data_IF_409726002922
#
_entry.id   IF_409726002922
#
_cell.length_a   1.000
_cell.length_b   1.000
_cell.length_c   1.000
_cell.angle_alpha   90.00
_cell.angle_beta   90.00
_cell.angle_gamma   90.00
#
_symmetry.space_group_name_H-M   'P 1'
#
loop_
_entity.id
_entity.type
_entity.pdbx_description
1 polymer ?
#
# COMPACT_ATOMS: atom_id res chain seq x y z
N UNK A 1 22.05 16.93 -3.31
CA UNK A 1 23.05 15.42 -3.29
C UNK A 1 22.40 14.89 -4.62
N UNK A 2 23.27 14.73 -5.54
CA UNK A 2 22.79 14.35 -7.33
C UNK A 2 22.24 13.37 -7.10
N UNK A 3 21.24 13.25 -7.42
CA UNK A 3 20.45 11.65 -7.59
C UNK A 3 21.08 11.56 -9.15
N UNK A 4 21.37 10.43 -9.06
CA UNK A 4 22.46 10.27 -10.21
C UNK A 4 21.00 9.60 -11.61
N UNK A 5 20.93 10.38 -12.49
CA UNK A 5 19.59 10.05 -13.00
C UNK A 5 19.77 8.90 -13.90
N UNK A 6 18.41 8.15 -13.23
CA UNK A 6 17.67 6.70 -13.89
C UNK A 6 18.24 6.31 -15.48
N UNK A 7 19.21 5.64 -15.65
CA UNK A 7 19.26 5.34 -17.28
C UNK A 7 18.11 4.64 -17.91
N UNK A 8 17.61 5.52 -18.46
CA UNK A 8 16.12 5.20 -19.24
C UNK A 8 15.72 3.72 -19.83
N UNK A 9 17.26 3.48 -20.61
CA UNK A 9 17.22 2.43 -21.64
C UNK A 9 17.13 1.26 -20.10
N UNK A 10 18.14 0.82 -19.39
CA UNK A 10 17.96 -0.04 -18.11
C UNK A 10 16.77 -0.04 -17.65
N UNK A 11 15.80 0.56 -17.55
CA UNK A 11 14.63 0.53 -17.09
C UNK A 11 13.42 -0.03 -18.01
N UNK A 12 13.28 0.68 -19.29
CA UNK A 12 13.09 -0.22 -20.48
C UNK A 12 13.06 -1.39 -20.52
N UNK A 13 14.27 -1.82 -20.46
CA UNK A 13 15.02 -3.37 -20.86
C UNK A 13 14.29 -4.19 -19.87
N UNK A 14 14.19 -3.82 -18.52
CA UNK A 14 14.10 -4.41 -17.15
C UNK A 14 12.13 -4.92 -17.47
N UNK A 15 11.72 -3.64 -18.13
CA UNK A 15 10.10 -3.56 -18.46
C UNK A 15 9.87 -4.40 -19.33
N UNK A 16 10.47 -4.55 -20.35
CA UNK A 16 10.60 -5.28 -21.56
C UNK A 16 10.58 -6.89 -21.14
N UNK A 17 11.45 -7.48 -20.59
CA UNK A 17 11.90 -8.65 -19.69
C UNK A 17 11.01 -8.61 -19.03
N UNK A 18 9.88 -8.12 -17.93
CA UNK A 18 8.53 -8.16 -17.13
C UNK A 18 7.52 -8.98 -18.07
N UNK A 19 7.26 -8.08 -19.22
CA UNK A 19 6.46 -8.52 -20.52
C UNK A 19 6.65 -10.11 -20.94
N UNK A 20 8.28 -10.16 -21.12
CA UNK A 20 8.29 -11.10 -22.14
C UNK A 20 7.87 -12.37 -21.19
N UNK A 21 8.25 -12.22 -19.76
CA UNK A 21 7.76 -13.42 -18.63
C UNK A 21 6.65 -13.56 -19.10
N UNK A 22 5.73 -12.55 -18.60
CA UNK A 22 4.16 -12.87 -18.86
C UNK A 22 3.51 -13.24 -20.39
N UNK A 23 4.40 -13.27 -21.16
CA UNK A 23 4.10 -13.32 -22.18
C UNK A 23 4.11 -15.14 -22.36
N UNK A 24 5.26 -15.37 -22.48
CA UNK A 24 5.86 -16.69 -21.91
C UNK A 24 5.21 -17.46 -20.90
N UNK A 25 5.36 -16.78 -20.24
CA UNK A 25 4.36 -17.91 -18.89
C UNK A 25 2.95 -17.71 -19.70
N UNK A 26 2.33 -17.09 -20.12
CA UNK A 26 0.73 -16.44 -20.50
C UNK A 26 0.74 -17.97 -21.51
N UNK A 27 2.06 -18.18 -22.70
CA UNK A 27 1.47 -18.94 -23.46
C UNK A 27 1.73 -20.63 -22.81
N UNK A 28 2.81 -20.63 -21.99
CA UNK A 28 2.61 -22.15 -21.26
C UNK A 28 1.81 -22.42 -20.50
N UNK A 29 0.61 -21.60 -20.08
CA UNK A 29 -0.47 -21.53 -19.60
C UNK A 29 -1.49 -22.33 -20.63
N UNK A 30 -1.59 -21.71 -22.20
CA UNK A 30 -2.42 -22.04 -23.11
C UNK A 30 -1.72 -23.12 -23.86
N UNK A 31 -0.76 -23.31 -23.97
CA UNK A 31 -0.11 -24.29 -24.31
C UNK A 31 -0.85 -26.22 -24.16
N UNK A 32 -1.16 -26.91 -24.69
CA UNK A 32 -1.52 -28.27 -24.39
C UNK A 32 -0.72 -29.35 -24.30
N UNK A 33 1.25 -28.97 -24.24
CA UNK A 33 1.79 -29.87 -24.39
C UNK A 33 2.55 -29.12 -22.63
N UNK A 34 2.64 -28.55 -21.98
CA UNK A 34 2.64 -27.80 -21.16
C UNK A 34 1.74 -27.63 -20.00
N UNK A 35 0.61 -27.08 -20.10
CA UNK A 35 -0.51 -26.83 -18.85
C UNK A 35 -1.31 -28.22 -18.62
N UNK A 36 -1.70 -28.63 -17.86
CA UNK A 36 -2.41 -29.56 -17.32
C UNK A 36 -4.28 -28.95 -17.46
N UNK A 37 -4.09 -27.08 -17.53
CA UNK A 37 -5.39 -26.82 -17.57
C UNK A 37 -6.32 -26.89 -19.00
N UNK A 38 -5.28 -27.23 -20.13
CA UNK A 38 -6.18 -27.15 -21.64
C UNK A 38 -6.80 -28.34 -21.87
N UNK A 39 -6.36 -29.87 -21.33
CA UNK A 39 -6.52 -30.74 -21.63
C UNK A 39 -7.04 -31.85 -20.70
N UNK A 40 -6.65 -31.60 -19.18
CA UNK A 40 -7.30 -32.26 -18.47
C UNK A 40 -8.10 -31.54 -17.62
N UNK A 41 -8.64 -30.40 -17.21
CA UNK A 41 -9.81 -29.46 -17.10
C UNK A 41 -11.03 -29.79 -17.74
N UNK A 42 -11.64 -30.27 -19.08
CA UNK A 42 -12.39 -30.70 -19.61
C UNK A 42 -12.82 -32.54 -19.23
N UNK A 43 -11.47 -33.14 -19.47
CA UNK A 43 -11.71 -34.49 -18.79
C UNK A 43 -12.33 -34.35 -17.39
N UNK A 44 -11.53 -34.15 -16.30
CA UNK A 44 -11.87 -33.78 -15.14
C UNK A 44 -13.54 -33.09 -14.71
N UNK A 45 -13.94 -32.89 -15.65
CA UNK A 45 -15.03 -31.68 -15.36
C UNK A 45 -16.33 -32.61 -15.87
N UNK A 46 -16.04 -33.42 -16.88
CA UNK A 46 -16.59 -34.53 -17.87
C UNK A 46 -16.77 -35.72 -16.67
N UNK A 47 -15.91 -36.18 -15.78
CA UNK A 47 -15.78 -37.65 -15.51
C UNK A 47 -16.60 -37.26 -13.38
N UNK A 48 -16.49 -36.25 -12.93
CA UNK A 48 -16.91 -35.58 -12.22
C UNK A 48 -18.35 -35.43 -12.38
N UNK A 49 -18.63 -34.64 -13.71
CA UNK A 49 -20.13 -33.99 -13.91
C UNK A 49 -21.30 -35.74 -14.16
N UNK A 50 -20.46 -36.61 -15.31
CA UNK A 50 -21.08 -37.51 -15.71
C UNK A 50 -20.50 -39.11 -15.54
N UNK A 51 -19.41 -39.28 -14.63
CA UNK A 51 -18.72 -40.59 -14.72
C UNK A 51 -17.78 -41.15 -15.62
N UNK A 52 -17.99 -40.25 -16.80
CA UNK A 52 -17.42 -40.78 -17.81
C UNK A 52 -16.25 -40.52 -18.51
N UNK A 53 -14.95 -41.02 -18.67
CA UNK A 53 -13.36 -41.01 -19.08
C UNK A 53 -12.53 -41.54 -18.43
N UNK A 54 -11.53 -41.80 -18.78
CA UNK A 54 -10.23 -42.55 -18.01
C UNK A 54 -9.64 -41.56 -18.17
N UNK A 55 -8.94 -41.27 -16.68
CA UNK A 55 -7.92 -40.31 -16.33
C UNK A 55 -6.73 -40.97 -16.65
N UNK A 56 -5.82 -40.67 -16.98
CA UNK A 56 -4.09 -40.71 -17.12
C UNK A 56 -3.54 -40.45 -16.04
N UNK A 57 -3.56 -40.57 -15.02
CA UNK A 57 -3.09 -40.21 -13.79
C UNK A 57 -1.61 -39.64 -13.88
N UNK A 58 -1.11 -40.92 -14.30
CA UNK A 58 0.76 -40.98 -14.79
C UNK A 58 1.06 -39.47 -15.77
N UNK A 59 0.20 -39.19 -16.40
CA UNK A 59 0.34 -38.00 -17.71
C UNK A 59 -0.28 -36.84 -16.73
N UNK A 60 -0.60 -36.62 -15.88
CA UNK A 60 -1.85 -35.77 -15.23
C UNK A 60 -0.67 -35.39 -14.03
N UNK A 61 0.20 -35.88 -13.41
CA UNK A 61 0.83 -35.86 -12.30
C UNK A 61 1.65 -35.32 -12.97
N UNK A 62 2.51 -35.70 -13.71
CA UNK A 62 3.78 -35.19 -14.76
C UNK A 62 3.55 -33.42 -15.12
N UNK A 63 2.46 -33.46 -15.80
CA UNK A 63 1.81 -32.35 -15.81
C UNK A 63 1.80 -31.49 -15.25
N UNK A 64 1.49 -31.22 -14.01
CA UNK A 64 0.75 -30.75 -12.98
C UNK A 64 1.87 -30.44 -12.15
N UNK A 65 3.10 -31.42 -12.16
CA UNK A 65 4.08 -31.10 -10.97
C UNK A 65 5.01 -29.66 -12.49
N UNK A 66 5.51 -29.88 -13.32
CA UNK A 66 5.86 -29.45 -14.32
C UNK A 66 5.21 -27.46 -14.50
N UNK A 67 3.69 -27.88 -14.52
CA UNK A 67 3.20 -26.65 -14.36
C UNK A 67 3.70 -25.84 -13.25
N UNK A 68 3.56 -26.60 -11.92
CA UNK A 68 3.91 -25.89 -10.56
C UNK A 68 5.22 -25.21 -10.55
N UNK A 69 6.29 -26.16 -11.38
CA UNK A 69 7.66 -25.69 -11.62
C UNK A 69 8.00 -24.47 -12.00
N UNK A 70 7.27 -24.17 -13.33
CA UNK A 70 7.33 -23.02 -14.38
C UNK A 70 6.31 -21.81 -13.49
N UNK A 71 5.19 -22.16 -12.63
CA UNK A 71 4.77 -21.15 -11.66
C UNK A 71 5.67 -20.67 -10.70
N UNK A 72 6.09 -21.36 -10.27
CA UNK A 72 7.35 -20.75 -9.27
C UNK A 72 8.19 -20.31 -9.48
N UNK A 73 8.97 -20.39 -11.05
CA UNK A 73 9.73 -19.99 -11.73
C UNK A 73 9.52 -18.72 -12.45
N UNK A 74 7.99 -18.33 -12.86
CA UNK A 74 7.88 -17.39 -12.83
C UNK A 74 7.77 -16.23 -11.95
N UNK A 75 7.09 -16.80 -10.94
CA UNK A 75 6.98 -16.24 -9.44
C UNK A 75 8.63 -15.22 -9.23
N UNK A 76 9.69 -16.39 -8.81
CA UNK A 76 11.08 -15.76 -8.53
C UNK A 76 11.51 -14.90 -9.79
N UNK A 77 11.29 -14.83 -10.78
CA UNK A 77 11.64 -14.35 -11.88
C UNK A 77 10.99 -12.82 -11.95
N UNK A 78 9.71 -12.59 -11.58
CA UNK A 78 9.35 -11.51 -11.24
C UNK A 78 9.40 -11.13 -10.32
N UNK A 79 9.58 -11.83 -9.07
CA UNK A 79 9.78 -10.65 -7.61
C UNK A 79 11.87 -10.14 -8.27
N UNK A 80 12.71 -10.89 -8.86
CA UNK A 80 13.61 -10.04 -9.32
C UNK A 80 13.71 -8.96 -10.09
N UNK A 81 13.10 -9.36 -11.11
CA UNK A 81 13.06 -8.07 -12.38
C UNK A 81 11.91 -7.11 -11.58
N UNK A 82 11.33 -7.34 -10.44
CA UNK A 82 10.90 -5.99 -9.94
C UNK A 82 11.28 -5.69 -8.71
N UNK A 83 12.34 -5.92 -8.30
CA UNK A 83 13.93 -5.43 -7.20
C UNK A 83 14.40 -4.67 -8.39
N UNK A 84 14.92 -5.47 -9.21
CA UNK A 84 15.55 -4.62 -10.06
C UNK A 84 15.29 -3.54 -10.84
N UNK A 85 13.71 -3.09 -11.13
CA UNK A 85 13.15 -2.09 -11.73
C UNK A 85 13.07 -1.01 -10.42
N UNK A 86 12.68 -1.59 -9.41
CA UNK A 86 12.99 -0.70 -8.20
C UNK A 86 13.74 0.50 -8.06
N UNK A 87 15.25 -0.42 -7.97
CA UNK A 87 16.62 -0.21 -8.10
C UNK A 87 16.68 0.50 -9.58
N UNK A 88 16.37 0.50 -10.49
CA UNK A 88 16.84 1.55 -11.35
C UNK A 88 15.98 2.35 -11.47
N UNK A 89 14.26 2.65 -10.93
CA UNK A 89 13.71 3.55 -10.91
C UNK A 89 13.94 5.01 -9.68
N UNK A 90 14.44 4.31 -8.63
CA UNK A 90 14.48 5.10 -7.39
C UNK A 90 15.41 5.34 -6.80
N UNK A 91 16.86 4.59 -7.75
CA UNK A 91 17.93 4.76 -7.29
C UNK A 91 18.03 3.48 -6.59
N UNK A 92 20.11 3.51 -5.47
CA UNK A 92 19.66 2.41 -4.23
C UNK A 92 18.61 3.01 -3.40
N UNK A 93 18.28 1.33 -3.29
CA UNK A 93 16.90 1.00 -2.14
C UNK A 93 17.10 2.12 -0.46
N UNK A 94 18.47 2.60 -0.37
CA UNK A 94 18.53 3.83 0.40
C UNK A 94 17.80 5.12 0.21
N UNK A 95 17.74 5.32 -1.30
CA UNK A 95 17.13 6.95 -1.56
C UNK A 95 16.03 6.54 -1.42
N UNK A 96 15.30 5.67 -2.21
CA UNK A 96 14.41 5.42 -2.31
C UNK A 96 13.29 5.25 -0.76
N UNK A 97 14.03 4.52 0.26
CA UNK A 97 13.83 4.20 1.49
C UNK A 97 13.93 5.62 2.44
N UNK A 98 14.76 6.37 1.75
CA UNK A 98 15.01 8.07 2.10
C UNK A 98 13.64 8.72 2.12
N UNK A 99 13.55 8.44 0.79
CA UNK A 99 12.39 9.47 0.43
C UNK A 99 11.40 9.01 0.85
N UNK A 100 11.11 7.69 1.75
CA UNK A 100 9.52 7.61 1.84
C UNK A 100 9.93 8.01 3.78
N UNK A 101 10.85 7.70 4.00
CA UNK A 101 11.41 8.24 5.58
C UNK A 101 10.98 10.00 5.63
N UNK A 102 11.64 10.34 4.70
CA UNK A 102 12.08 11.99 4.77
C UNK A 102 10.08 12.59 4.33
N UNK A 103 9.58 11.96 3.93
CA UNK A 103 8.07 12.08 3.87
C UNK A 103 7.28 11.53 5.30
N UNK A 104 7.60 10.60 5.66
CA UNK A 104 7.15 10.08 6.88
C UNK A 104 7.29 10.80 8.23
N UNK A 105 8.58 11.27 8.02
CA UNK A 105 9.22 12.64 8.89
C UNK A 105 8.95 13.90 8.90
N UNK A 106 8.37 14.26 7.94
CA UNK A 106 7.44 15.57 7.04
C UNK A 106 6.02 15.61 7.66
N UNK A 107 5.42 14.70 7.66
CA UNK A 107 3.96 14.33 7.99
C UNK A 107 4.04 14.52 9.52
N UNK A 108 5.38 13.40 10.30
CA UNK A 108 5.10 13.42 11.91
C UNK A 108 5.79 14.65 12.36
N UNK A 109 6.20 16.05 11.74
CA UNK A 109 6.69 17.05 12.04
C UNK A 109 5.77 18.04 13.38
N UNK A 110 5.89 18.54 14.20
CA UNK A 110 5.02 19.16 14.99
C UNK A 110 5.45 20.47 14.59
N UNK A 111 3.56 20.99 13.36
CA UNK A 111 3.81 22.39 13.16
C UNK A 111 2.67 22.94 14.36
N UNK A 112 4.03 23.48 15.05
CA UNK A 112 3.56 24.93 15.76
C UNK A 112 2.19 26.20 15.64
N UNK A 113 0.37 26.10 15.58
CA UNK A 113 -0.30 26.69 15.55
C UNK A 113 -0.92 27.64 15.94
N UNK A 114 0.60 28.23 17.07
CA UNK A 114 0.15 29.49 18.52
C UNK A 114 -0.76 28.97 19.63
N UNK A 115 -1.01 30.00 20.17
CA UNK A 115 -1.28 29.83 21.59
C UNK A 115 -2.47 30.05 21.20
N UNK A 116 -3.71 29.31 21.88
CA UNK A 116 -5.23 29.45 21.93
C UNK A 116 -5.64 30.44 22.20
N UNK A 117 -6.47 31.32 21.54
CA UNK A 117 -7.35 32.12 21.57
C UNK A 117 -8.50 32.35 22.09
N UNK A 118 -9.13 31.59 21.85
CA UNK A 118 -10.82 31.08 21.96
C UNK A 118 -10.85 29.49 21.98
N UNK A 119 -12.24 28.71 22.83
CA UNK A 119 -12.29 27.29 22.54
C UNK A 119 -13.76 27.31 23.19
N UNK A 120 -14.54 26.70 22.06
CA UNK A 120 -15.54 26.46 22.13
C UNK A 120 -16.09 25.11 22.43
N UNK A 121 -16.88 24.26 22.93
CA UNK A 121 -17.56 22.84 22.89
C UNK A 121 -19.05 23.19 22.41
N UNK A 122 -19.37 22.28 20.91
CA UNK A 122 -20.50 22.09 20.06
C UNK A 122 -21.12 20.87 20.83
N UNK A 123 -21.83 20.29 21.96
CA UNK A 123 -22.51 19.62 22.45
C UNK A 123 -23.34 19.31 21.19
N UNK A 124 -23.31 17.84 20.46
CA UNK A 124 -24.45 17.27 20.06
C UNK A 124 -25.48 17.01 20.33
N UNK A 125 -26.40 16.85 19.49
CA UNK A 125 -27.95 16.45 20.35
C UNK A 125 -27.95 14.99 20.42
N UNK A 126 -29.58 14.21 20.75
CA UNK A 126 -29.56 12.87 20.85
C UNK A 126 -28.95 11.91 19.65
N UNK A 127 -28.82 12.91 18.71
CA UNK A 127 -27.81 11.77 17.57
C UNK A 127 -26.66 12.45 17.09
N UNK A 128 -26.21 13.57 17.52
CA UNK A 128 -24.95 14.40 17.13
C UNK A 128 -23.79 13.56 18.10
N UNK A 129 -22.69 14.00 16.81
CA UNK A 129 -21.51 14.16 17.94
C UNK A 129 -20.86 15.25 18.32
N UNK A 130 -20.58 15.38 19.72
CA UNK A 130 -19.70 16.55 20.10
C UNK A 130 -18.23 16.78 18.95
N UNK A 131 -18.24 18.28 18.98
CA UNK A 131 -17.52 19.09 17.95
C UNK A 131 -17.06 20.31 18.92
N UNK A 132 -15.86 20.17 19.06
CA UNK A 132 -15.01 21.08 19.74
C UNK A 132 -14.42 22.74 18.84
N UNK A 133 -14.47 23.46 18.95
CA UNK A 133 -14.11 24.89 17.63
C UNK A 133 -12.95 25.18 18.66
N UNK A 134 -11.94 25.70 18.06
CA UNK A 134 -10.10 26.04 18.85
C UNK A 134 -10.15 27.22 17.75
N UNK A 135 -9.88 28.57 17.98
CA UNK A 135 -9.32 29.24 17.68
C UNK A 135 -7.90 29.57 18.27
N UNK A 136 -6.80 29.43 17.13
CA UNK A 136 -5.53 29.39 17.52
C UNK A 136 -4.60 31.37 16.76
N UNK A 137 -4.20 31.84 17.37
CA UNK A 137 -3.12 32.65 16.32
C UNK A 137 -3.50 32.25 14.75
N UNK A 138 -3.19 31.35 14.70
CA UNK A 138 -2.75 30.95 13.22
C UNK A 138 -4.01 30.29 12.63
N UNK A 139 -5.50 30.39 13.06
CA UNK A 139 -6.29 30.00 12.31
C UNK A 139 -7.47 29.24 13.24
N UNK A 140 -8.60 28.72 12.65
CA UNK A 140 -9.95 28.21 13.14
C UNK A 140 -9.66 26.43 13.11
N UNK A 141 -9.85 25.58 13.84
CA UNK A 141 -10.00 23.97 13.61
C UNK A 141 -10.94 23.73 15.01
N UNK A 142 -11.63 22.75 14.10
CA UNK A 142 -13.01 21.86 14.66
C UNK A 142 -12.01 20.49 14.78
N UNK A 143 -12.28 20.18 16.28
CA UNK A 143 -12.09 19.01 16.69
C UNK A 143 -13.43 18.09 16.95
N UNK A 144 -12.95 16.65 16.85
CA UNK A 144 -14.27 15.64 17.39
C UNK A 144 -14.26 15.72 18.94
N UNK A 145 -15.08 15.72 19.55
CA UNK A 145 -14.81 15.45 20.73
C UNK A 145 -15.30 16.41 21.31
N UNK A 146 -15.05 16.31 23.41
CA UNK A 146 -14.99 17.62 23.90
C UNK A 146 -14.11 17.59 24.31
N UNK A 147 -13.48 18.80 24.01
CA UNK A 147 -11.91 19.38 24.48
C UNK A 147 -11.56 19.40 26.35
N UNK A 148 -12.97 19.94 26.85
CA UNK A 148 -12.90 20.10 27.87
C UNK A 148 -13.29 21.76 28.55
N UNK A 149 -12.40 22.21 29.26
CA UNK A 149 -11.98 23.44 29.87
C UNK A 149 -10.50 23.48 29.95
N UNK A 150 -10.32 24.29 27.94
CA UNK A 150 -8.73 24.55 27.62
C UNK A 150 -8.09 26.40 28.17
N UNK A 151 -7.61 26.26 29.12
CA UNK A 151 -7.24 27.73 29.15
C UNK A 151 -6.72 28.39 27.70
N UNK A 152 -7.25 29.65 28.16
CA UNK A 152 -6.48 31.05 26.95
C UNK A 152 -4.95 30.98 27.26
N UNK A 153 -4.65 30.66 26.05
CA UNK A 153 -2.84 31.21 26.29
C UNK A 153 -1.96 30.30 26.24
N UNK A 154 -2.53 28.69 25.99
CA UNK A 154 -2.24 27.17 26.42
C UNK A 154 -1.16 27.24 24.54
N UNK A 155 0.09 26.85 24.26
CA UNK A 155 0.42 26.79 23.14
C UNK A 155 0.06 25.37 22.18
N UNK A 156 -0.50 25.63 21.44
CA UNK A 156 -0.93 24.31 20.30
C UNK A 156 -0.14 23.91 19.11
N UNK A 157 -0.01 22.68 18.81
CA UNK A 157 0.77 22.02 17.80
C UNK A 157 -0.25 21.02 17.12
N UNK A 158 -0.11 20.68 15.76
CA UNK A 158 -0.96 19.96 15.07
C UNK A 158 0.10 18.80 14.65
N UNK A 159 -0.12 17.75 14.74
CA UNK A 159 0.82 16.57 13.95
C UNK A 159 -0.15 16.09 13.43
N UNK A 160 0.16 15.38 12.15
CA UNK A 160 -1.13 14.58 11.60
C UNK A 160 -2.50 14.99 11.45
N UNK A 161 -3.07 14.56 11.79
CA UNK A 161 -4.85 14.72 11.92
C UNK A 161 -4.74 15.52 13.48
N UNK A 162 -4.11 15.65 14.03
CA UNK A 162 -4.49 15.53 16.00
C UNK A 162 -3.99 16.92 16.34
N UNK A 163 -4.60 17.77 17.09
CA UNK A 163 -4.02 18.63 17.93
C UNK A 163 -3.48 18.35 18.82
N UNK A 164 -2.12 18.92 19.71
CA UNK A 164 -1.32 18.39 21.35
C UNK A 164 -1.60 20.00 21.60
N UNK A 165 -1.74 19.96 23.05
CA UNK A 165 -2.09 20.89 23.90
C UNK A 165 -1.28 21.14 24.98
N UNK A 166 -0.02 22.15 25.40
CA UNK A 166 1.46 22.20 25.96
C UNK A 166 2.10 21.31 25.15
N UNK A 167 3.69 21.71 25.95
CA UNK A 167 4.55 21.04 25.85
C UNK A 167 5.15 19.78 26.38
N UNK A 168 4.18 19.23 27.18
CA UNK A 168 4.91 17.97 27.80
C UNK A 168 3.00 17.35 28.23
N UNK A 169 3.28 15.81 27.60
CA UNK A 169 2.13 14.89 27.57
C UNK A 169 0.70 15.17 27.44
N UNK A 170 0.18 16.33 27.09
CA UNK A 170 -1.30 16.77 26.94
C UNK A 170 -1.87 16.11 25.97
N UNK A 171 -3.04 15.77 26.45
CA UNK A 171 -4.43 15.06 25.75
C UNK A 171 -4.43 15.31 24.41
N UNK A 172 -4.50 14.35 23.71
CA UNK A 172 -4.22 14.66 21.82
C UNK A 172 -5.86 14.52 21.67
N UNK A 173 -6.58 15.19 20.42
CA UNK A 173 -7.63 15.72 19.90
C UNK A 173 -7.30 15.11 18.52
N UNK A 174 -8.82 14.83 17.43
CA UNK A 174 -8.31 13.89 15.99
C UNK A 174 -9.62 15.44 15.44
N UNK A 175 -8.44 15.65 14.72
CA UNK A 175 -9.32 16.86 13.76
C UNK A 175 -10.66 16.44 12.93
N UNK A 176 -11.65 16.91 12.76
CA UNK A 176 -12.89 16.90 11.64
C UNK A 176 -12.28 17.62 10.40
N UNK A 177 -12.43 16.75 9.49
CA UNK A 177 -12.40 16.79 8.08
C UNK A 177 -13.15 17.48 7.14
#
# INVERSE_FOLDING_TARGET
MNIKSVNPLQSRAIMLLMIANVLVFGYLLTSKTASPLTEFTPLIINHLSFGDGEIDVSTYNFKAANFVIHFACFGVIMLVLRSFYDRAFHGSFKAARKAKQDEFDKINERVELGKVQSASVENGGFLGTTTSTIETEKGIYRVLGDIGSIEKGVQVSRRQNELYFGLTEGKSYTLKL
#
